data_IF_416441611890
#
_entry.id   IF_416441611890
#
_cell.length_a   1.000
_cell.length_b   1.000
_cell.length_c   1.000
_cell.angle_alpha   90.00
_cell.angle_beta   90.00
_cell.angle_gamma   90.00
#
_symmetry.space_group_name_H-M   'P 1'
#
loop_
_entity.id
_entity.type
_entity.pdbx_description
1 polymer ?
#
# COMPACT_ATOMS: atom_id res chain seq x y z
N UNK A 1 -5.04 7.44 -15.28
CA UNK A 1 -4.34 9.01 -14.78
C UNK A 1 -3.50 9.17 -16.19
N UNK A 2 -3.16 9.65 -17.12
CA UNK A 2 -1.96 10.24 -17.43
C UNK A 2 -1.27 11.30 -16.72
N UNK A 3 -0.11 11.80 -16.90
CA UNK A 3 0.87 12.62 -16.20
C UNK A 3 0.46 13.93 -16.29
N UNK A 4 -0.41 14.12 -16.58
CA UNK A 4 -0.91 15.78 -16.86
C UNK A 4 -2.11 15.65 -15.85
N UNK A 5 -2.73 14.70 -15.43
CA UNK A 5 -3.78 15.10 -14.45
C UNK A 5 -3.25 14.92 -12.73
N UNK A 6 -2.11 14.13 -13.10
CA UNK A 6 -0.96 14.44 -11.88
C UNK A 6 -0.72 15.85 -11.75
N UNK A 7 -0.10 16.22 -12.75
CA UNK A 7 0.05 17.96 -12.08
C UNK A 7 -0.75 18.73 -11.57
N UNK A 8 -2.09 18.44 -12.46
CA UNK A 8 -3.22 19.25 -11.49
C UNK A 8 -3.75 19.12 -10.65
N UNK A 9 -3.08 18.18 -9.71
CA UNK A 9 -3.86 17.40 -8.35
C UNK A 9 -3.09 18.27 -7.37
N UNK A 10 -3.49 19.50 -6.73
CA UNK A 10 -2.65 20.39 -6.19
C UNK A 10 -2.67 19.96 -4.61
N UNK A 11 -3.26 18.47 -3.90
CA UNK A 11 -3.25 18.00 -2.79
C UNK A 11 -2.00 17.16 -2.67
N UNK A 12 -0.77 17.52 -1.95
CA UNK A 12 -0.63 17.35 -1.26
C UNK A 12 -0.69 16.00 -0.27
N UNK A 13 -0.54 14.55 -0.73
CA UNK A 13 -0.35 13.39 0.20
C UNK A 13 0.06 13.79 1.89
N UNK A 14 0.93 14.39 1.69
CA UNK A 14 1.83 14.59 3.34
C UNK A 14 0.14 15.62 4.12
N UNK A 15 -0.53 16.56 3.11
CA UNK A 15 -1.44 17.16 4.20
C UNK A 15 -2.84 16.48 4.62
N UNK A 16 -2.78 15.57 3.10
CA UNK A 16 -4.29 14.45 2.84
C UNK A 16 -4.08 13.40 3.95
N UNK A 17 -3.23 13.01 4.90
CA UNK A 17 -2.74 12.12 5.78
C UNK A 17 -2.78 12.59 7.15
N UNK A 18 -2.17 13.71 7.26
CA UNK A 18 -2.27 14.62 8.25
C UNK A 18 -3.66 14.70 8.91
N UNK A 19 -4.34 15.86 7.94
CA UNK A 19 -5.45 15.97 7.88
C UNK A 19 -6.71 14.99 8.04
N UNK A 20 -6.63 13.92 7.91
CA UNK A 20 -7.63 12.58 8.11
C UNK A 20 -7.06 11.64 9.06
N UNK A 21 -6.15 11.94 9.99
CA UNK A 21 -5.93 11.19 10.66
C UNK A 21 -4.51 10.04 11.27
N UNK A 22 -3.89 10.11 9.60
CA UNK A 22 -3.43 8.67 9.34
C UNK A 22 -1.81 8.88 10.20
N UNK A 23 -1.45 10.25 10.74
CA UNK A 23 0.10 10.25 11.65
C UNK A 23 0.10 9.33 12.63
N UNK A 24 -1.03 9.21 13.05
CA UNK A 24 -0.99 8.64 14.79
C UNK A 24 -1.41 7.54 14.02
N UNK A 25 -1.14 6.26 13.13
CA UNK A 25 -1.18 5.32 12.60
C UNK A 25 0.05 4.88 12.40
N UNK A 26 1.48 6.05 11.94
CA UNK A 26 2.82 5.48 11.74
C UNK A 26 3.62 6.15 13.08
N UNK A 27 3.48 5.50 13.36
CA UNK A 27 4.74 5.69 14.77
C UNK A 27 5.43 4.43 15.08
N UNK A 28 6.39 4.63 15.67
CA UNK A 28 6.62 3.02 16.65
C UNK A 28 7.22 3.61 17.46
N UNK A 29 7.38 2.58 19.00
CA UNK A 29 7.68 2.93 20.47
C UNK A 29 8.31 4.37 20.53
N UNK A 30 9.26 4.59 19.79
CA UNK A 30 10.24 5.85 20.38
C UNK A 30 9.72 7.12 19.28
N UNK A 31 9.67 6.73 17.42
CA UNK A 31 9.39 7.57 16.86
C UNK A 31 8.60 7.44 16.06
N UNK A 32 8.24 8.59 15.47
CA UNK A 32 7.46 9.14 14.00
C UNK A 32 7.96 8.56 12.83
N UNK A 33 7.02 7.40 11.93
CA UNK A 33 7.66 6.87 10.96
C UNK A 33 7.06 7.46 9.62
N UNK A 34 5.92 8.34 10.05
CA UNK A 34 5.14 9.18 8.90
C UNK A 34 5.93 9.73 8.00
N UNK A 35 6.91 10.21 7.59
CA UNK A 35 7.79 10.66 6.89
C UNK A 35 8.08 9.62 5.81
N UNK A 36 8.52 8.27 6.06
CA UNK A 36 8.15 7.05 4.97
C UNK A 36 6.96 6.85 4.41
N UNK A 37 5.88 7.21 5.19
CA UNK A 37 4.87 7.24 4.50
C UNK A 37 4.32 7.78 3.64
N UNK A 38 4.41 8.77 3.75
CA UNK A 38 4.16 10.00 3.13
C UNK A 38 5.73 10.19 1.61
N UNK A 39 6.58 9.44 1.98
CA UNK A 39 7.68 9.11 0.79
C UNK A 39 6.90 7.78 0.06
N UNK A 40 6.48 7.30 0.16
CA UNK A 40 6.04 5.83 -0.48
C UNK A 40 4.80 5.88 -1.23
N UNK A 41 3.63 7.00 -0.34
CA UNK A 41 2.21 7.26 -1.12
C UNK A 41 2.89 8.01 -2.33
N UNK A 42 3.18 9.13 -2.11
CA UNK A 42 3.96 10.23 -2.71
C UNK A 42 4.80 9.04 -4.47
N UNK A 43 5.51 8.52 -3.95
CA UNK A 43 6.23 7.38 -5.24
C UNK A 43 4.96 6.60 -5.71
N UNK A 44 4.02 6.31 -5.24
CA UNK A 44 2.77 5.07 -5.58
C UNK A 44 2.18 6.00 -6.58
N UNK A 45 1.99 7.53 -6.11
CA UNK A 45 0.81 8.44 -6.79
C UNK A 45 1.68 8.93 -8.35
N UNK A 46 2.91 9.99 -7.85
CA UNK A 46 3.84 10.10 -9.17
C UNK A 46 4.32 9.66 -9.92
N UNK A 47 4.94 7.96 -9.67
CA UNK A 47 5.65 7.82 -10.53
C UNK A 47 4.91 6.77 -11.96
N UNK A 48 5.11 6.60 -12.93
CA UNK A 48 4.26 6.17 -13.54
C UNK A 48 4.64 4.69 -14.14
N UNK A 49 5.52 4.32 -13.92
CA UNK A 49 6.10 2.55 -13.85
C UNK A 49 7.03 2.45 -12.99
N UNK A 50 7.50 1.53 -12.53
CA UNK A 50 8.20 0.54 -12.19
C UNK A 50 8.40 1.29 -10.30
N UNK A 51 7.19 0.60 -9.76
CA UNK A 51 7.08 0.78 -8.29
C UNK A 51 8.05 -0.06 -7.23
N UNK A 52 9.28 -0.01 -7.77
CA UNK A 52 10.66 -0.29 -6.94
C UNK A 52 10.99 0.50 -5.89
N UNK A 53 11.09 0.70 -4.26
CA UNK A 53 11.75 1.15 -3.42
C UNK A 53 13.30 2.37 -3.93
N UNK A 54 13.67 1.39 -4.92
CA UNK A 54 15.27 2.32 -4.96
C UNK A 54 14.30 3.13 -6.43
N UNK A 55 13.64 3.59 -6.87
CA UNK A 55 12.66 4.22 -7.37
C UNK A 55 11.90 5.12 -7.19
N UNK A 56 11.23 5.04 -5.88
CA UNK A 56 10.65 5.75 -5.10
C UNK A 56 11.56 6.62 -4.43
N UNK A 57 12.56 5.86 -3.90
CA UNK A 57 14.04 6.97 -2.92
C UNK A 57 14.63 7.41 -3.72
N UNK A 58 14.78 7.86 -5.13
CA UNK A 58 15.48 8.27 -6.19
C UNK A 58 14.59 9.67 -6.55
N UNK A 59 13.24 9.52 -6.88
CA UNK A 59 12.41 10.76 -7.45
C UNK A 59 11.58 11.17 -6.33
N UNK A 60 11.54 10.86 -5.29
CA UNK A 60 10.75 11.36 -4.09
C UNK A 60 11.31 11.59 -2.66
N UNK A 61 11.48 13.01 -2.90
CA UNK A 61 12.75 13.70 -2.01
C UNK A 61 11.89 14.29 -0.89
N UNK A 62 11.28 13.17 -0.08
CA UNK A 62 10.49 13.55 1.46
C UNK A 62 11.47 13.03 2.65
N UNK A 63 12.01 11.91 2.25
CA UNK A 63 13.15 10.82 3.26
C UNK A 63 13.25 9.79 3.11
N UNK A 64 14.44 9.18 3.85
CA UNK A 64 14.99 7.58 3.76
C UNK A 64 15.03 7.15 2.32
N UNK A 65 16.19 6.25 2.22
CA UNK A 65 16.76 5.41 1.16
C UNK A 65 15.79 4.16 0.99
N UNK A 66 16.42 3.48 -0.12
CA UNK A 66 15.52 2.27 -0.71
C UNK A 66 15.59 1.21 0.47
N UNK A 67 16.61 0.92 1.51
CA UNK A 67 15.98 -0.03 2.21
C UNK A 67 15.51 0.75 3.30
N UNK A 68 15.34 1.95 3.65
CA UNK A 68 14.57 2.19 5.09
C UNK A 68 13.13 2.43 4.36
N UNK A 69 12.41 2.42 2.80
CA UNK A 69 10.93 2.45 2.43
C UNK A 69 10.84 0.94 2.77
N UNK A 70 12.45 -0.25 1.78
CA UNK A 70 11.30 -1.54 2.32
C UNK A 70 11.46 -1.97 3.39
N UNK A 71 12.00 -1.36 4.30
CA UNK A 71 11.97 -1.83 6.16
C UNK A 71 10.24 -0.84 6.39
N UNK A 72 10.20 0.25 6.16
CA UNK A 72 9.06 0.51 5.89
C UNK A 72 7.70 -0.33 5.80
N UNK A 73 7.82 -0.45 4.80
CA UNK A 73 6.61 -1.44 4.18
C UNK A 73 6.81 -3.21 4.73
N UNK A 74 7.60 -3.55 5.17
CA UNK A 74 8.15 -4.88 5.80
C UNK A 74 7.97 -5.42 7.09
N UNK A 75 8.52 -4.48 7.52
CA UNK A 75 8.96 -4.80 9.43
C UNK A 75 8.75 -3.77 10.41
N UNK A 76 8.19 -2.60 9.77
CA UNK A 76 8.18 -1.32 10.70
C UNK A 76 6.83 -1.63 11.60
N UNK A 77 6.39 -1.49 13.12
CA UNK A 77 5.52 -1.73 13.31
C UNK A 77 4.32 -1.07 13.34
N UNK A 78 3.87 -0.34 12.63
CA UNK A 78 2.75 -0.14 11.84
C UNK A 78 1.58 -1.12 11.65
N UNK A 79 -0.13 -0.85 11.94
CA UNK A 79 -1.07 -1.81 11.72
C UNK A 79 -1.77 -1.71 10.44
N UNK A 80 -1.72 -2.65 9.56
CA UNK A 80 -1.75 -2.26 8.13
C UNK A 80 -3.67 -2.46 8.71
N UNK A 81 -4.34 -2.96 9.41
CA UNK A 81 -5.59 -2.92 9.61
C UNK A 81 -6.29 -1.58 10.08
N UNK A 82 -5.81 -1.31 11.07
CA UNK A 82 -5.67 0.53 11.62
C UNK A 82 -5.84 1.04 10.31
N UNK A 83 -4.80 1.22 9.57
CA UNK A 83 -4.93 2.14 8.28
C UNK A 83 -5.81 1.50 7.60
N UNK A 84 -6.79 0.23 6.99
CA UNK A 84 -7.43 0.13 6.52
C UNK A 84 -8.81 0.50 6.99
N UNK A 85 -9.57 0.45 8.45
CA UNK A 85 -10.19 0.47 8.77
C UNK A 85 -10.72 2.13 8.50
N UNK A 86 -9.65 3.09 9.02
CA UNK A 86 -9.88 4.85 8.57
C UNK A 86 -9.98 4.64 7.20
N UNK A 87 -9.07 3.87 6.35
CA UNK A 87 -9.32 4.42 5.02
C UNK A 87 -11.00 4.26 4.48
N UNK A 88 -11.82 2.75 5.30
CA UNK A 88 -12.69 2.35 4.60
C UNK A 88 -14.13 3.13 5.58
N UNK A 89 -13.80 4.11 6.47
CA UNK A 89 -14.61 4.92 7.33
C UNK A 89 -14.52 6.21 6.40
N UNK A 90 -13.57 6.69 6.11
CA UNK A 90 -13.77 7.35 4.76
C UNK A 90 -14.21 7.71 3.74
N UNK A 91 -13.73 6.11 3.29
CA UNK A 91 -14.36 5.77 1.95
C UNK A 91 -16.04 5.99 2.12
N UNK A 92 -16.60 5.56 2.99
CA UNK A 92 -18.13 5.38 3.74
C UNK A 92 -18.53 6.57 3.55
N UNK A 93 -18.10 7.49 4.19
CA UNK A 93 -18.37 8.66 4.47
C UNK A 93 -18.41 8.89 2.76
N UNK A 94 -17.69 9.28 2.19
CA UNK A 94 -17.40 9.98 0.73
C UNK A 94 -18.44 9.20 -0.18
N UNK A 95 -19.17 8.19 0.21
CA UNK A 95 -20.13 7.30 -0.74
C UNK A 95 -21.38 7.94 -0.29
N UNK A 96 -21.57 8.08 0.54
CA UNK A 96 -22.66 9.12 0.89
C UNK A 96 -24.29 8.44 0.67
N UNK A 97 -25.17 8.72 0.65
CA UNK A 97 -26.73 7.94 0.44
C UNK A 97 -26.30 8.28 -1.56
N UNK A 98 -27.04 7.00 -1.48
CA UNK A 98 -27.06 6.35 -3.28
C UNK A 98 -25.70 6.08 -3.45
N UNK A 99 -24.46 6.01 -3.48
CA UNK A 99 -23.35 5.35 -3.74
C UNK A 99 -23.62 3.94 -3.89
N UNK A 100 -22.79 3.18 -5.00
CA UNK A 100 -22.65 2.24 -4.86
C UNK A 100 -21.57 1.50 -4.68
N UNK A 101 -21.49 0.35 -3.68
CA UNK A 101 -20.26 -0.37 -3.74
C UNK A 101 -20.69 -1.97 -4.66
N UNK A 102 -19.58 -1.81 -5.50
CA UNK A 102 -19.28 -2.99 -6.68
C UNK A 102 -18.44 -4.03 -5.73
N UNK A 103 -18.58 -5.34 -5.67
CA UNK A 103 -18.08 -6.29 -5.12
C UNK A 103 -17.19 -7.37 -6.17
N UNK A 104 -15.96 -7.22 -6.76
CA UNK A 104 -15.35 -7.86 -7.87
C UNK A 104 -14.35 -8.89 -7.10
N UNK A 105 -14.37 -9.96 -7.58
CA UNK A 105 -13.47 -11.03 -7.12
C UNK A 105 -12.46 -10.94 -8.00
N UNK A 106 -10.90 -10.10 -7.42
CA UNK A 106 -9.92 -9.99 -8.12
C UNK A 106 -8.95 -10.97 -7.55
N UNK A 107 -8.12 -11.86 -7.91
CA UNK A 107 -6.28 -12.65 -7.54
C UNK A 107 -5.49 -12.12 -8.61
N UNK A 108 -4.61 -11.98 -7.35
CA UNK A 108 -3.31 -11.80 -8.77
C UNK A 108 -2.23 -13.14 -8.55
N UNK A 109 -1.91 -13.59 -9.32
CA UNK A 109 -0.78 -14.76 -9.22
C UNK A 109 0.47 -14.00 -8.87
N UNK A 110 1.19 -14.34 -7.98
CA UNK A 110 1.68 -14.16 -7.11
C UNK A 110 3.44 -15.65 -7.79
N UNK A 111 4.64 -15.02 -7.90
CA UNK A 111 5.24 -16.19 -8.20
C UNK A 111 6.04 -16.04 -6.91
N UNK A 112 7.27 -17.28 -6.20
CA UNK A 112 8.24 -17.66 -5.38
C UNK A 112 7.53 -17.90 -4.09
N UNK A 113 8.89 -18.08 -3.35
CA UNK A 113 8.00 -19.07 -2.31
C UNK A 113 7.60 -18.23 -0.96
N UNK A 114 8.04 -16.66 -1.17
CA UNK A 114 7.99 -15.51 -0.02
C UNK A 114 7.02 -14.89 -0.98
N UNK A 115 5.61 -15.09 -0.57
CA UNK A 115 4.37 -14.18 -0.96
C UNK A 115 3.80 -13.80 0.25
N UNK A 116 4.64 -12.22 0.15
CA UNK A 116 4.26 -11.55 1.78
C UNK A 116 2.61 -11.47 1.13
N UNK A 117 2.06 -11.29 2.51
CA UNK A 117 0.43 -10.69 2.71
C UNK A 117 -0.54 -11.06 2.34
N UNK A 118 -0.50 -12.44 1.33
CA UNK A 118 -1.63 -12.60 0.81
C UNK A 118 -2.04 -14.25 1.76
N UNK A 119 -3.46 -14.13 2.10
CA UNK A 119 -4.26 -15.55 2.32
C UNK A 119 -3.89 -16.61 1.09
N UNK A 120 -4.49 -18.42 1.65
CA UNK A 120 -4.41 -18.49 0.35
C UNK A 120 -6.27 -17.82 -0.71
N UNK A 121 -5.44 -18.07 -1.75
CA UNK A 121 -6.57 -17.26 -2.58
C UNK A 121 -6.64 -18.34 -4.03
N UNK A 122 -7.77 -18.82 -3.99
CA UNK A 122 -8.26 -19.60 -5.25
C UNK A 122 -8.46 -18.91 -6.80
N UNK A 123 -7.46 -19.12 -7.63
CA UNK A 123 -7.02 -18.72 -9.03
C UNK A 123 -7.63 -18.97 -10.11
N UNK A 124 -8.90 -19.82 -9.62
CA UNK A 124 -9.15 -20.82 -10.60
C UNK A 124 -8.59 -21.92 -11.25
N UNK A 125 -8.10 -22.02 -12.86
CA UNK A 125 -7.48 -22.70 -13.65
C UNK A 125 -5.42 -22.60 -13.36
N UNK A 126 -5.37 -21.20 -12.10
CA UNK A 126 -4.09 -20.95 -12.06
C UNK A 126 -3.33 -22.03 -10.59
N UNK A 127 -4.51 -23.02 -10.20
CA UNK A 127 -4.77 -23.47 -8.58
C UNK A 127 -3.76 -22.69 -7.72
N UNK A 128 -3.97 -23.23 -6.76
CA UNK A 128 -3.61 -22.71 -5.15
C UNK A 128 -2.41 -21.88 -5.07
N UNK A 129 -2.24 -20.35 -5.27
CA UNK A 129 -0.66 -20.22 -5.54
C UNK A 129 -0.95 -18.98 -3.74
N UNK A 130 -1.02 -19.84 -2.93
CA UNK A 130 -0.80 -19.58 -1.58
C UNK A 130 0.18 -20.47 -0.93
N UNK A 131 1.32 -20.46 -0.35
CA UNK A 131 2.09 -21.49 0.05
C UNK A 131 1.97 -22.88 0.27
N UNK A 132 2.10 -23.14 -1.22
CA UNK A 132 2.53 -24.80 -1.49
C UNK A 132 3.43 -25.25 -0.41
N UNK A 133 2.83 -26.02 0.87
CA UNK A 133 3.04 -27.32 1.39
C UNK A 133 4.03 -28.15 0.33
N UNK A 134 5.24 -28.13 0.33
CA UNK A 134 5.96 -29.52 -0.03
C UNK A 134 5.26 -30.84 0.39
N UNK A 135 3.97 -31.38 -0.01
CA UNK A 135 3.43 -33.04 -0.40
C UNK A 135 4.54 -33.26 -1.62
N UNK A 136 5.62 -33.74 -1.36
CA UNK A 136 6.71 -34.64 -2.07
C UNK A 136 5.39 -35.82 -2.51
N UNK A 137 4.89 -36.04 -3.64
CA UNK A 137 4.19 -37.23 -4.08
C UNK A 137 5.56 -38.20 -5.00
N UNK A 138 5.25 -39.51 -4.31
CA UNK A 138 6.37 -40.75 -4.73
C UNK A 138 6.70 -40.73 -6.08
#
# INVERSE_FOLDING_TARGET
>A
MTGKEIARCNADPSDFLRNNGYESLFKNHRKSIFHHAVSYMKGLITLPRGLNMSKISQNVIVSGNSRDLSYFITSSPWSSEHVMKLTRSHVIRLLGPGGAVIFDETGQQKYGPDSVGTSLQYLGKFQYLGKTGHTRTA
#
